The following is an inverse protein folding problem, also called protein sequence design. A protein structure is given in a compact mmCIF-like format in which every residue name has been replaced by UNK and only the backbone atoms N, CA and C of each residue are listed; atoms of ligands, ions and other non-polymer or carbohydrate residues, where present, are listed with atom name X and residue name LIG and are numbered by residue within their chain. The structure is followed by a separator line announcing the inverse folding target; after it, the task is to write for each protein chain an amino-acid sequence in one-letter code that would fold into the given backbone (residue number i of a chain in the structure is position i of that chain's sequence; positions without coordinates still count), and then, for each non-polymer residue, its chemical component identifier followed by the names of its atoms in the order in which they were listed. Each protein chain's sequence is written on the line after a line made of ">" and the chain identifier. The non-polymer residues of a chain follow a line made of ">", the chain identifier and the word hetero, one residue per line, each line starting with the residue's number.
data_IF_197552133582
#
_entry.id   IF_197552133582
#
_cell.length_a   1.000
_cell.length_b   1.000
_cell.length_c   1.000
_cell.angle_alpha   90.00
_cell.angle_beta   90.00
_cell.angle_gamma   90.00
#
_symmetry.space_group_name_H-M   'P 1'
#
loop_
_entity.id
_entity.type
_entity.pdbx_description
1 polymer ?
#
# COMPACT_ATOMS: atom_id res chain seq x y z
N UNK A 1 -19.48 -8.69 -2.58
CA UNK A 1 -20.48 -8.31 -3.00
C UNK A 1 -21.70 -8.63 -2.74
N UNK A 2 -21.71 -10.09 -1.73
CA UNK A 2 -23.09 -10.38 -1.57
C UNK A 2 -23.86 -9.70 -0.15
N UNK A 3 -22.43 -9.33 0.80
CA UNK A 3 -23.00 -8.27 1.51
C UNK A 3 -23.78 -7.44 1.57
N UNK A 4 -23.34 -6.70 0.53
CA UNK A 4 -23.70 -5.26 -0.46
C UNK A 4 -25.02 -5.11 -0.67
N UNK A 5 -25.38 -6.32 -1.31
CA UNK A 5 -26.40 -6.78 -1.88
C UNK A 5 -27.73 -7.04 -0.42
N UNK A 6 -27.51 -8.03 0.21
CA UNK A 6 -27.99 -8.39 1.25
C UNK A 6 -28.66 -6.58 2.07
N UNK A 7 -27.34 -5.47 2.74
CA UNK A 7 -27.49 -4.58 3.20
C UNK A 7 -28.40 -3.98 2.46
N UNK A 8 -28.63 -3.73 1.06
CA UNK A 8 -29.34 -2.72 0.18
C UNK A 8 -30.31 -3.06 0.26
N UNK A 9 -30.85 -4.41 0.34
CA UNK A 9 -32.44 -5.01 -0.05
C UNK A 9 -33.05 -5.07 1.43
N UNK A 10 -32.19 -5.19 3.00
CA UNK A 10 -32.65 -5.00 4.05
C UNK A 10 -33.19 -3.53 4.29
N UNK A 11 -31.85 -2.35 3.40
CA UNK A 11 -32.47 -1.39 4.03
C UNK A 11 -33.76 -0.26 3.03
N UNK A 12 -34.05 -0.91 1.89
CA UNK A 12 -34.61 -1.27 0.82
C UNK A 12 -36.57 -1.31 1.38
N UNK A 13 -36.23 -2.68 1.90
CA UNK A 13 -37.54 -3.58 2.07
C UNK A 13 -37.93 -3.64 3.52
N UNK A 14 -37.23 -3.28 4.54
CA UNK A 14 -37.26 -3.04 6.24
C UNK A 14 -37.40 -1.67 6.52
N UNK A 15 -37.01 -0.96 5.85
CA UNK A 15 -37.04 0.53 6.80
C UNK A 15 -36.46 0.89 7.97
N UNK A 16 -35.09 -0.28 7.62
CA UNK A 16 -33.92 -0.25 8.89
C UNK A 16 -33.38 0.96 8.37
N UNK A 17 -33.46 2.07 8.69
CA UNK A 17 -32.77 3.24 9.29
C UNK A 17 -31.30 2.96 10.30
N UNK A 18 -30.07 2.98 10.08
CA UNK A 18 -28.91 2.91 10.29
C UNK A 18 -29.30 4.11 10.84
N UNK A 19 -29.80 4.38 12.33
CA UNK A 19 -30.10 4.63 13.47
C UNK A 19 -29.43 6.56 13.17
N UNK A 20 -30.20 7.01 12.58
CA UNK A 20 -29.72 8.44 12.42
C UNK A 20 -31.30 9.32 11.88
N UNK A 21 -32.13 9.92 12.34
CA UNK A 21 -33.06 10.34 11.93
C UNK A 21 -34.11 10.02 11.32
N UNK A 22 -35.80 9.22 12.01
CA UNK A 22 -36.91 9.29 11.14
C UNK A 22 -37.82 10.20 12.26
N UNK A 23 -38.39 11.43 11.86
CA UNK A 23 -38.88 11.79 12.24
C UNK A 23 -40.63 10.94 11.70
N UNK A 24 -41.58 10.16 12.27
CA UNK A 24 -43.20 9.77 11.74
C UNK A 24 -43.91 11.48 11.26
N UNK A 25 -44.02 11.52 10.05
CA UNK A 25 -45.16 12.21 9.29
C UNK A 25 -45.30 12.28 8.29
N UNK A 26 -45.63 10.72 7.24
CA UNK A 26 -45.89 11.66 6.01
C UNK A 26 -45.78 12.27 4.75
N UNK A 27 -44.80 13.35 4.70
CA UNK A 27 -44.61 14.13 3.69
C UNK A 27 -43.26 14.15 3.72
N UNK A 28 -42.53 13.67 2.09
CA UNK A 28 -41.17 13.97 1.68
C UNK A 28 -40.15 13.57 1.77
N UNK A 29 -39.96 12.18 2.83
CA UNK A 29 -38.88 11.05 3.15
C UNK A 29 -38.27 10.87 2.09
N UNK A 30 -38.60 10.35 0.99
CA UNK A 30 -38.19 9.86 -0.01
C UNK A 30 -37.08 10.99 -0.99
N UNK A 31 -38.20 12.36 -0.77
CA UNK A 31 -37.11 13.11 -1.39
C UNK A 31 -36.18 14.07 -0.66
N UNK A 32 -35.96 13.99 0.81
CA UNK A 32 -35.32 14.62 1.40
C UNK A 32 -33.90 12.89 1.63
N UNK A 33 -34.54 11.57 1.95
CA UNK A 33 -33.11 10.98 1.84
C UNK A 33 -32.47 10.83 0.04
N UNK A 34 -32.95 11.04 -0.83
CA UNK A 34 -32.33 11.31 -1.93
C UNK A 34 -31.51 12.11 -2.52
N UNK A 35 -32.24 13.69 -1.52
CA UNK A 35 -31.26 14.88 -1.75
C UNK A 35 -29.94 14.43 -1.09
N UNK A 36 -29.23 13.61 0.00
CA UNK A 36 -28.69 13.71 0.86
C UNK A 36 -27.85 12.92 0.15
N UNK A 37 -28.07 11.81 -0.51
CA UNK A 37 -27.46 10.60 -1.02
C UNK A 37 -27.04 10.78 -2.47
N UNK A 38 -27.66 12.27 -3.16
CA UNK A 38 -27.34 12.85 -4.68
C UNK A 38 -25.76 13.39 -4.37
N UNK A 39 -25.83 14.52 -3.07
CA UNK A 39 -25.43 15.60 -2.32
C UNK A 39 -23.98 14.79 -2.02
N UNK A 40 -23.95 13.58 -1.44
CA UNK A 40 -23.12 12.85 -1.02
C UNK A 40 -22.32 12.23 -2.44
N UNK A 41 -23.27 11.82 -3.21
CA UNK A 41 -22.14 10.84 -4.21
C UNK A 41 -21.86 11.96 -5.05
N UNK A 42 -22.43 12.80 -5.58
CA UNK A 42 -21.37 13.93 -6.08
C UNK A 42 -20.25 14.28 -5.12
N UNK A 43 -20.51 14.92 -3.87
CA UNK A 43 -19.00 15.30 -3.00
C UNK A 43 -18.44 14.39 -2.80
N UNK A 44 -18.13 12.67 -3.30
CA UNK A 44 -17.82 11.77 -3.45
C UNK A 44 -16.87 11.35 -4.50
N UNK A 45 -17.54 11.87 -5.58
CA UNK A 45 -16.91 11.86 -7.37
C UNK A 45 -16.28 13.21 -6.79
N UNK A 46 -16.32 14.24 -6.66
CA UNK A 46 -15.44 15.04 -6.54
C UNK A 46 -14.01 15.00 -5.78
N UNK A 47 -14.31 14.62 -4.56
CA UNK A 47 -13.04 14.57 -3.85
C UNK A 47 -12.37 13.00 -3.96
N UNK A 48 -12.85 12.20 -4.37
CA UNK A 48 -12.43 11.15 -5.48
C UNK A 48 -11.67 11.62 -6.30
N UNK A 49 -11.91 12.86 -7.46
CA UNK A 49 -10.99 13.21 -7.85
C UNK A 49 -9.86 13.87 -8.03
N UNK A 50 -10.39 14.97 -6.93
CA UNK A 50 -9.26 15.65 -6.15
C UNK A 50 -7.73 14.60 -5.51
N UNK A 51 -8.42 13.53 -4.79
CA UNK A 51 -7.44 12.48 -3.98
C UNK A 51 -6.59 11.26 -5.32
N UNK A 52 -7.31 11.19 -6.60
CA UNK A 52 -6.36 10.31 -7.66
C UNK A 52 -5.82 11.60 -7.96
N UNK A 53 -5.72 12.73 -8.63
CA UNK A 53 -4.85 13.92 -8.83
C UNK A 53 -3.65 14.15 -7.92
N UNK A 54 -4.07 13.71 -7.10
CA UNK A 54 -3.16 14.33 -6.03
C UNK A 54 -1.86 12.77 -6.08
N UNK A 55 -2.62 11.96 -6.25
CA UNK A 55 -2.28 10.29 -5.94
C UNK A 55 -1.01 10.04 -7.52
N UNK A 56 -1.59 10.98 -8.38
CA UNK A 56 -0.92 10.97 -9.99
C UNK A 56 0.31 11.43 -9.56
N UNK A 57 0.38 12.74 -8.98
CA UNK A 57 1.57 13.33 -8.94
C UNK A 57 2.38 12.95 -7.86
N UNK A 58 2.08 11.86 -6.63
CA UNK A 58 2.95 11.63 -6.26
C UNK A 58 3.81 10.37 -6.80
N UNK A 59 2.78 9.43 -7.56
CA UNK A 59 3.25 8.41 -7.75
C UNK A 59 4.14 8.84 -9.61
N UNK A 60 3.83 9.50 -10.32
CA UNK A 60 4.91 10.69 -11.42
C UNK A 60 6.12 10.76 -10.52
N UNK A 61 6.00 11.24 -9.29
CA UNK A 61 7.75 11.68 -8.26
C UNK A 61 8.00 9.96 -7.68
N UNK A 62 7.29 9.12 -7.76
CA UNK A 62 7.62 8.22 -7.08
C UNK A 62 8.66 7.43 -8.05
N UNK A 63 8.22 7.42 -8.91
CA UNK A 63 8.26 6.43 -10.52
C UNK A 63 9.67 7.39 -11.08
N UNK A 64 9.61 8.77 -10.84
CA UNK A 64 10.95 9.57 -11.49
C UNK A 64 12.07 9.24 -10.59
N UNK A 65 11.83 9.02 -9.35
CA UNK A 65 13.11 8.95 -8.01
C UNK A 65 13.64 7.40 -8.52
N UNK A 66 12.64 6.20 -8.99
CA UNK A 66 12.94 4.76 -9.15
C UNK A 66 13.89 4.66 -10.50
N UNK A 67 13.29 5.44 -11.61
CA UNK A 67 14.03 5.05 -12.71
C UNK A 67 15.15 6.17 -12.61
N UNK A 68 15.59 7.84 -12.07
CA UNK A 68 17.17 8.57 -11.73
C UNK A 68 17.53 7.15 -11.24
N UNK A 69 17.52 6.62 -10.06
CA UNK A 69 18.16 5.37 -8.96
C UNK A 69 18.58 4.93 -9.79
N UNK A 70 17.78 3.81 -10.47
CA UNK A 70 17.89 2.85 -11.65
C UNK A 70 19.06 3.39 -12.76
N UNK A 71 18.54 4.46 -13.10
CA UNK A 71 19.69 5.00 -14.17
C UNK A 71 20.96 5.31 -13.96
N UNK A 72 21.45 5.85 -12.83
CA UNK A 72 22.50 5.49 -11.74
C UNK A 72 23.02 4.71 -11.36
N UNK A 73 22.35 3.82 -10.68
CA UNK A 73 22.82 2.43 -9.63
C UNK A 73 22.55 1.40 -10.90
N UNK A 74 22.49 1.08 -11.69
CA UNK A 74 22.32 -0.08 -12.86
C UNK A 74 22.59 -1.48 -12.04
N UNK A 75 23.76 -1.59 -10.92
CA UNK A 75 23.58 -2.71 -9.70
C UNK A 75 22.70 -2.54 -8.92
N UNK A 76 21.51 -1.67 -9.08
CA UNK A 76 20.54 -1.70 -7.69
C UNK A 76 19.57 -2.78 -7.70
N UNK A 77 19.15 -3.37 -8.95
CA UNK A 77 18.23 -4.22 -9.56
C UNK A 77 18.46 -5.26 -9.01
N UNK A 78 20.10 -6.18 -9.21
CA UNK A 78 20.20 -7.35 -9.20
C UNK A 78 20.83 -8.07 -7.83
N UNK A 79 21.26 -7.45 -7.20
CA UNK A 79 22.21 -8.07 -6.05
C UNK A 79 21.94 -7.13 -4.38
N UNK A 80 22.09 -6.21 -4.11
CA UNK A 80 22.49 -5.59 -2.35
C UNK A 80 21.62 -5.61 -1.78
N UNK A 81 20.18 -5.78 -1.43
CA UNK A 81 19.13 -5.52 -0.68
C UNK A 81 17.90 -5.98 -0.81
N UNK A 82 17.35 -7.08 -1.07
CA UNK A 82 16.17 -7.90 -0.87
C UNK A 82 15.61 -7.98 0.33
N UNK A 83 14.98 -6.69 0.56
CA UNK A 83 14.38 -6.58 2.25
C UNK A 83 12.83 -6.80 1.70
N UNK A 84 12.07 -7.23 2.84
CA UNK A 84 10.58 -7.59 2.71
C UNK A 84 9.59 -5.79 2.12
N UNK A 85 10.39 -4.80 2.49
CA UNK A 85 10.34 -3.71 2.00
C UNK A 85 9.58 -3.43 0.10
N UNK A 86 10.02 -4.03 -0.32
CA UNK A 86 9.85 -4.13 -1.59
C UNK A 86 8.64 -4.54 -2.02
N UNK A 87 7.49 -5.34 -0.87
CA UNK A 87 6.10 -5.73 -0.55
C UNK A 87 5.31 -4.36 -0.74
N UNK A 88 6.15 -3.61 0.39
CA UNK A 88 5.32 -2.39 0.86
C UNK A 88 4.84 -1.80 -0.44
N UNK A 89 5.27 -1.56 -1.49
CA UNK A 89 5.20 -0.63 -2.77
C UNK A 89 3.97 -1.63 -3.54
N UNK A 90 3.66 -2.52 -3.47
CA UNK A 90 2.38 -3.07 -4.21
C UNK A 90 1.16 -3.07 -3.48
N UNK A 91 1.10 -2.28 -2.01
CA UNK A 91 0.31 -1.84 -1.94
C UNK A 91 0.03 -0.54 -2.01
N UNK A 92 0.18 0.79 -2.13
CA UNK A 92 0.09 1.71 -2.80
C UNK A 92 -0.48 1.98 -4.28
N UNK A 93 0.45 1.00 -5.11
CA UNK A 93 0.26 0.56 -6.52
C UNK A 93 -1.04 -0.10 -6.81
N UNK A 94 -1.26 -0.78 -6.00
CA UNK A 94 -2.24 -1.57 -5.90
C UNK A 94 -3.79 -0.96 -6.01
N UNK A 95 -3.59 -0.10 -4.24
CA UNK A 95 -4.51 1.04 -4.26
C UNK A 95 -4.89 1.96 -5.32
N UNK A 96 -4.11 2.60 -5.70
CA UNK A 96 -3.86 3.78 -7.17
C UNK A 96 -4.49 3.03 -8.00
N UNK A 97 -4.38 1.79 -8.22
CA UNK A 97 -5.15 1.04 -9.62
C UNK A 97 -6.30 0.54 -9.41
N UNK A 98 -6.98 0.53 -8.50
CA UNK A 98 -8.30 -0.30 -7.98
C UNK A 98 -8.85 1.33 -7.88
N UNK A 99 -8.02 2.44 -7.28
CA UNK A 99 -8.88 3.97 -7.33
C UNK A 99 -9.22 4.81 -8.87
N UNK A 100 -8.29 4.06 -9.79
CA UNK A 100 -8.67 4.47 -11.31
C UNK A 100 -9.62 3.44 -12.07
N UNK A 101 -9.63 2.44 -11.60
CA UNK A 101 -10.85 1.26 -12.48
C UNK A 101 -12.03 1.90 -11.85
N UNK A 102 -12.40 1.96 -10.65
CA UNK A 102 -13.40 2.60 -9.73
C UNK A 102 -13.93 3.72 -10.46
N UNK A 103 -13.08 4.92 -10.56
CA UNK A 103 -13.16 6.12 -11.36
C UNK A 103 -14.02 6.05 -12.78
N UNK A 104 -13.12 5.09 -13.09
CA UNK A 104 -13.34 4.74 -14.96
C UNK A 104 -14.97 4.21 -14.89
N UNK A 105 -15.09 3.55 -14.08
CA UNK A 105 -16.43 3.12 -14.06
C UNK A 105 -17.47 4.34 -13.74
N UNK A 106 -17.58 4.87 -12.97
CA UNK A 106 -17.97 6.04 -12.33
C UNK A 106 -18.41 7.07 -13.87
N UNK A 107 -17.38 7.50 -14.14
CA UNK A 107 -16.83 8.51 -15.08
C UNK A 107 -17.93 7.80 -16.55
N UNK A 108 -17.91 6.54 -16.72
CA UNK A 108 -17.59 5.87 -18.20
C UNK A 108 -16.54 6.45 -19.29
N UNK A 109 -16.05 7.11 -18.75
CA UNK A 109 -14.84 7.45 -19.95
C UNK A 109 -13.63 6.52 -20.29
N UNK A 110 -13.37 6.45 -21.66
CA UNK A 110 -12.81 5.74 -22.24
C UNK A 110 -11.57 6.02 -22.11
N UNK A 111 -10.52 7.31 -21.33
CA UNK A 111 -9.55 7.31 -21.29
C UNK A 111 -8.86 6.72 -19.67
N UNK A 112 -9.84 7.07 -18.95
CA UNK A 112 -9.84 6.36 -17.52
C UNK A 112 -9.33 4.51 -17.70
N UNK A 113 -10.64 3.68 -18.45
CA UNK A 113 -10.51 2.80 -18.65
C UNK A 113 -9.17 2.45 -19.28
N UNK A 114 -8.40 3.00 -20.12
CA UNK A 114 -7.10 2.73 -20.54
C UNK A 114 -5.88 3.10 -19.73
N UNK A 115 -6.06 4.06 -19.04
CA UNK A 115 -5.22 4.47 -17.68
C UNK A 115 -5.30 3.56 -16.53
N UNK A 116 -6.05 3.35 -16.25
CA UNK A 116 -6.88 1.75 -15.37
C UNK A 116 -6.03 0.89 -15.74
N UNK A 117 -6.04 0.48 -17.33
CA UNK A 117 -5.50 -0.57 -17.68
C UNK A 117 -4.68 -1.18 -17.78
N UNK A 118 -3.63 0.27 -18.12
CA UNK A 118 -2.02 0.29 -18.08
C UNK A 118 -1.54 0.24 -16.68
N UNK A 119 -2.26 0.64 -15.75
CA UNK A 119 -1.71 0.37 -14.07
C UNK A 119 -2.05 -0.78 -13.87
N UNK A 120 -3.32 -1.47 -14.28
CA UNK A 120 -3.04 -2.91 -13.73
C UNK A 120 -2.30 -3.54 -14.27
N UNK A 121 -1.79 -3.73 -15.70
CA UNK A 121 -0.33 -4.17 -16.46
C UNK A 121 0.71 -3.55 -15.38
N UNK A 122 1.21 -2.87 -15.58
CA UNK A 122 2.08 -2.37 -14.31
C UNK A 122 2.03 -3.09 -13.09
N UNK A 123 1.27 -2.78 -12.43
CA UNK A 123 1.10 -3.71 -11.07
C UNK A 123 1.09 -5.42 -11.34
N UNK A 124 0.68 -5.79 -12.31
CA UNK A 124 0.73 -7.42 -12.67
C UNK A 124 2.53 -7.52 -13.03
N UNK A 125 3.24 -7.04 -13.64
CA UNK A 125 4.64 -7.07 -13.97
C UNK A 125 5.91 -7.04 -12.72
N UNK A 126 5.00 -5.92 -11.92
CA UNK A 126 5.89 -5.08 -10.96
C UNK A 126 5.55 -6.65 -10.08
N UNK A 127 4.42 -7.38 -9.56
CA UNK A 127 3.79 -8.24 -8.86
C UNK A 127 4.67 -9.51 -9.66
N UNK A 128 4.93 -9.64 -10.22
CA UNK A 128 5.44 -10.84 -11.16
C UNK A 128 6.70 -10.91 -10.66
N UNK A 129 7.50 -9.89 -11.35
CA UNK A 129 9.02 -9.81 -10.74
C UNK A 129 9.07 -10.15 -9.40
N UNK A 130 8.45 -9.05 -8.44
CA UNK A 130 8.80 -9.56 -7.31
C UNK A 130 8.23 -10.56 -6.33
N UNK A 131 7.74 -11.37 -7.26
CA UNK A 131 7.23 -12.89 -6.73
C UNK A 131 8.17 -13.73 -7.28
N UNK A 132 8.87 -13.90 -8.52
CA UNK A 132 10.54 -14.44 -8.88
C UNK A 132 11.37 -14.42 -8.29
N UNK A 133 11.42 -13.31 -7.85
CA UNK A 133 12.86 -12.65 -6.99
C UNK A 133 12.98 -13.15 -5.05
N UNK A 134 11.34 -13.25 -4.98
CA UNK A 134 11.11 -13.62 -3.92
C UNK A 134 11.64 -15.23 -3.54
N UNK A 135 11.09 -15.72 -4.67
CA UNK A 135 11.22 -17.66 -5.07
C UNK A 135 12.71 -17.84 -4.59
N UNK A 136 13.39 -17.02 -5.97
CA UNK A 136 14.73 -17.26 -6.00
C UNK A 136 15.77 -17.24 -4.86
N UNK A 137 15.21 -15.49 -3.98
CA UNK A 137 15.87 -15.58 -3.04
C UNK A 137 15.36 -16.38 -1.58
N UNK A 138 14.65 -17.16 -1.76
CA UNK A 138 14.07 -17.93 -0.50
C UNK A 138 14.87 -19.05 -0.99
N UNK A 139 15.11 -19.43 -2.02
CA UNK A 139 15.54 -20.40 -1.96
C UNK A 139 17.27 -20.31 -1.67
N UNK A 140 17.68 -19.04 -1.73
CA UNK A 140 18.93 -18.98 -1.97
C UNK A 140 19.36 -19.11 -0.10
N UNK A 141 18.44 -18.81 1.25
CA UNK A 141 18.80 -18.99 2.04
C UNK A 141 18.79 -17.38 2.50
N UNK A 142 19.28 -16.32 1.89
CA UNK A 142 20.19 -14.96 2.44
C UNK A 142 19.06 -14.33 3.15
N UNK A 143 17.73 -14.60 3.50
CA UNK A 143 16.43 -13.69 4.05
C UNK A 143 17.16 -14.15 5.04
N UNK A 144 17.36 -14.69 5.74
CA UNK A 144 17.66 -14.71 7.62
C UNK A 144 18.77 -14.56 7.58
N UNK A 145 19.95 -13.90 7.42
CA UNK A 145 20.61 -13.51 7.49
C UNK A 145 21.29 -12.10 8.14
N UNK A 146 20.95 -12.00 9.63
CA UNK A 146 20.21 -10.70 9.69
C UNK A 146 21.54 -9.96 9.78
N UNK A 147 22.21 -9.37 9.35
CA UNK A 147 23.78 -8.73 9.71
C UNK A 147 24.11 -7.60 10.96
N UNK A 148 23.29 -8.07 11.66
CA UNK A 148 23.23 -7.99 13.33
C UNK A 148 23.98 -8.88 13.77
N UNK A 149 23.71 -9.98 13.54
CA UNK A 149 24.09 -11.20 14.19
C UNK A 149 25.29 -11.20 13.97
N UNK A 150 25.60 -10.86 12.61
CA UNK A 150 27.82 -11.40 12.40
C UNK A 150 28.11 -10.45 12.97
N UNK A 151 27.97 -8.91 13.28
CA UNK A 151 28.04 -7.80 13.64
C UNK A 151 28.53 -7.42 15.30
N UNK A 152 27.38 -8.28 15.88
CA UNK A 152 27.68 -8.51 17.60
C UNK A 152 28.73 -9.77 17.68
N UNK A 153 28.46 -10.62 17.19
CA UNK A 153 29.54 -12.04 17.18
C UNK A 153 30.77 -11.27 16.44
N UNK A 154 31.32 -10.71 15.76
CA UNK A 154 33.13 -10.10 16.22
C UNK A 154 32.77 -9.37 16.60
N UNK A 155 31.96 -8.31 17.30
CA UNK A 155 32.60 -7.64 18.36
C UNK A 155 32.48 -7.98 19.89
N UNK A 156 31.64 -9.28 19.79
CA UNK A 156 32.11 -10.22 21.18
C UNK A 156 33.62 -10.81 20.82
N UNK A 157 33.76 -11.55 20.06
CA UNK A 157 35.38 -12.07 19.73
C UNK A 157 36.50 -10.77 20.02
N UNK A 158 36.38 -9.92 19.43
CA UNK A 158 37.53 -8.43 19.36
C UNK A 158 37.49 -8.71 20.87
N UNK A 159 36.41 -7.73 21.38
CA UNK A 159 36.47 -7.63 22.47
C UNK A 159 36.81 -8.67 23.96
N UNK A 160 36.76 -10.22 23.37
CA UNK A 160 37.30 -11.46 24.47
C UNK A 160 38.42 -11.31 24.31
N UNK A 161 39.35 -11.42 23.08
CA UNK A 161 40.22 -11.59 22.68
C UNK A 161 41.15 -10.13 23.27
N UNK A 162 41.03 -8.75 23.21
CA UNK A 162 40.86 -7.85 24.01
C UNK A 162 41.55 -7.90 25.76
N UNK A 163 40.40 -8.51 25.95
CA UNK A 163 40.28 -8.55 27.81
C UNK A 163 41.33 -9.85 27.86
N UNK A 164 41.34 -10.63 26.98
CA UNK A 164 42.62 -11.97 27.11
C UNK A 164 43.77 -11.37 27.20
N UNK A 165 44.14 -10.56 25.87
CA UNK A 165 45.30 -10.02 25.53
C UNK A 165 45.61 -9.08 26.42
N UNK A 166 45.14 -8.11 26.93
CA UNK A 166 44.93 -6.99 28.50
C UNK A 166 44.34 -7.16 29.40
N UNK A 167 45.08 -8.28 30.38
CA UNK A 167 43.84 -8.27 31.67
C UNK A 167 43.92 -7.22 32.58
N UNK A 168 43.71 -6.03 32.32
CA UNK A 168 43.59 -4.96 33.31
C UNK A 168 43.24 -5.53 34.31
N UNK A 169 43.55 -5.35 36.15
CA UNK A 169 43.52 -6.01 37.18
C UNK A 169 42.08 -5.13 37.77
N UNK A 170 41.62 -5.78 37.68
CA UNK A 170 40.07 -5.15 38.29
C UNK A 170 40.39 -4.09 39.21
N UNK A 171 40.34 -3.01 39.13
CA UNK A 171 40.27 -1.83 40.08
C UNK A 171 38.80 -1.88 40.99
N UNK A 172 39.09 -2.68 42.47
CA UNK A 172 38.29 -2.59 43.42
C UNK A 172 38.17 -1.46 43.57
N UNK A 173 36.94 -0.62 43.57
CA UNK A 173 36.17 0.34 43.91
C UNK A 173 35.96 -0.21 45.36
N UNK A 174 36.38 0.46 46.51
CA UNK A 174 35.97 0.99 47.83
C UNK A 174 34.41 0.87 47.90
#
# INVERSE_FOLDING_TARGET
>A
MTLGNVVRTLAYTYDVGLFLTVPSEGVSCSTGIQRVADAVYAGGMVTGMVLWGLGLCWYILAFAMVVDHVLKNRDFFFLSKFSVGLWAITFPIGVFATATTTLASELHSPAFKVLGTILSVQVALHWLYVSCMTIYKACDGTIFAAPEVASFEGKVTVRDLEKAHNPRPSVNMP
#
